data_IF_596813111586
#
_entry.id   IF_596813111586
#
_cell.length_a   1.000
_cell.length_b   1.000
_cell.length_c   1.000
_cell.angle_alpha   90.00
_cell.angle_beta   90.00
_cell.angle_gamma   90.00
#
_symmetry.space_group_name_H-M   'P 1'
#
loop_
_entity.id
_entity.type
_entity.pdbx_description
1 polymer ?
#
# COMPACT_ATOMS: atom_id res chain seq x y z
N UNK A 1 14.65 22.43 -0.41
CA UNK A 1 14.59 21.82 0.80
C UNK A 1 13.85 20.90 0.33
N UNK A 2 14.70 19.16 0.79
CA UNK A 2 13.73 18.21 0.29
C UNK A 2 12.66 17.80 1.50
N UNK A 3 11.32 17.39 1.16
CA UNK A 3 10.19 17.23 2.18
C UNK A 3 10.81 16.41 3.25
N UNK A 4 9.93 16.34 4.44
CA UNK A 4 10.25 15.71 5.55
C UNK A 4 10.22 13.90 4.88
N UNK A 5 9.10 13.62 4.06
CA UNK A 5 8.58 12.27 3.31
C UNK A 5 10.14 11.73 3.04
N UNK A 6 11.06 12.79 2.30
CA UNK A 6 12.41 12.22 1.59
C UNK A 6 13.55 12.05 2.79
N UNK A 7 13.47 12.46 3.15
CA UNK A 7 14.51 12.61 4.55
C UNK A 7 14.30 11.14 5.65
N UNK A 8 13.20 10.13 5.80
CA UNK A 8 13.12 9.21 6.47
C UNK A 8 12.70 8.33 5.35
N UNK A 9 12.80 8.06 4.20
CA UNK A 9 12.09 7.03 3.37
C UNK A 9 11.33 6.09 3.63
N UNK A 10 12.16 5.52 4.59
CA UNK A 10 11.47 3.57 4.84
C UNK A 10 9.85 4.02 5.74
N UNK A 11 10.35 5.37 6.60
CA UNK A 11 9.52 5.32 7.48
C UNK A 11 7.83 5.93 7.02
N UNK A 12 8.20 6.69 5.65
CA UNK A 12 7.28 7.30 5.22
C UNK A 12 6.43 6.33 4.31
N UNK A 13 7.52 5.52 3.46
CA UNK A 13 6.55 4.69 2.90
C UNK A 13 5.57 3.60 3.67
N UNK A 14 6.09 2.87 4.75
CA UNK A 14 5.81 2.37 5.70
C UNK A 14 4.15 2.95 6.14
N UNK A 15 4.38 4.08 6.46
CA UNK A 15 3.47 5.16 6.96
C UNK A 15 2.35 5.15 5.52
N UNK A 16 2.41 5.08 4.42
CA UNK A 16 1.72 5.38 3.17
C UNK A 16 1.34 3.92 3.01
N UNK A 17 1.72 2.74 2.72
CA UNK A 17 1.08 1.57 3.19
C UNK A 17 0.11 1.38 4.30
N UNK A 18 0.14 1.61 5.47
CA UNK A 18 -0.74 1.47 6.40
C UNK A 18 -1.99 2.53 6.29
N UNK A 19 -1.39 3.47 5.63
CA UNK A 19 -2.41 4.77 5.41
C UNK A 19 -3.51 4.20 3.95
N UNK A 20 -2.53 3.35 3.56
CA UNK A 20 -3.70 3.05 2.15
C UNK A 20 -4.48 1.60 2.80
N UNK A 21 -3.95 0.65 3.30
CA UNK A 21 -4.61 -0.23 4.06
C UNK A 21 -5.86 -0.28 4.83
N UNK A 22 -5.56 0.93 4.90
CA UNK A 22 -6.85 1.88 6.43
C UNK A 22 -7.51 2.04 5.62
N UNK A 23 -7.00 2.92 4.17
CA UNK A 23 -8.49 3.32 2.89
C UNK A 23 -9.37 2.41 2.41
N UNK A 24 -8.01 1.04 2.04
CA UNK A 24 -8.67 -0.33 1.53
C UNK A 24 -9.61 -0.82 2.22
N UNK A 25 -9.70 -1.03 3.76
CA UNK A 25 -10.26 -1.47 4.48
C UNK A 25 -11.85 -0.81 4.68
N UNK A 26 -11.32 0.69 4.81
CA UNK A 26 -12.37 1.60 4.53
C UNK A 26 -13.60 1.57 3.11
N UNK A 27 -13.07 1.49 2.60
CA UNK A 27 -13.38 1.20 0.70
C UNK A 27 -14.68 -0.50 0.96
N UNK A 28 -13.75 -1.45 1.73
CA UNK A 28 -14.18 -2.34 1.45
C UNK A 28 -15.36 -2.74 2.45
N UNK A 29 -15.81 -2.05 3.80
CA UNK A 29 -17.13 -1.91 4.28
C UNK A 29 -18.34 -1.09 3.44
N UNK A 30 -17.73 0.03 3.07
CA UNK A 30 -18.70 0.34 2.48
C UNK A 30 -19.07 0.01 1.10
N UNK A 31 -18.60 -0.98 0.44
CA UNK A 31 -18.69 -2.15 -0.52
C UNK A 31 -17.98 -0.96 -2.50
N UNK A 32 -17.49 0.16 -1.98
CA UNK A 32 -17.16 0.95 -2.95
C UNK A 32 -15.85 0.50 -3.80
N UNK A 33 -15.90 -1.18 -4.07
CA UNK A 33 -14.48 -1.53 -4.92
C UNK A 33 -13.87 -0.94 -5.73
N UNK A 34 -15.01 -0.37 -6.65
CA UNK A 34 -13.97 0.09 -7.44
C UNK A 34 -12.84 1.74 -7.47
N UNK A 35 -12.74 2.03 -6.60
CA UNK A 35 -12.08 2.73 -5.90
C UNK A 35 -10.70 2.06 -5.33
N UNK A 36 -10.40 0.70 -5.28
CA UNK A 36 -9.08 -0.11 -4.70
C UNK A 36 -8.45 -0.18 -5.92
N UNK A 37 -9.14 0.04 -7.20
CA UNK A 37 -8.50 -0.17 -8.67
C UNK A 37 -7.48 1.02 -8.90
N UNK A 38 -8.03 2.45 -7.95
CA UNK A 38 -7.26 3.79 -8.27
C UNK A 38 -6.31 4.01 -7.42
N UNK A 39 -6.78 3.19 -5.94
CA UNK A 39 -5.48 3.48 -5.03
C UNK A 39 -4.24 2.75 -5.01
N UNK A 40 -4.73 1.56 -5.36
CA UNK A 40 -3.24 0.70 -5.57
C UNK A 40 -2.38 1.01 -6.64
N UNK A 41 -2.65 1.44 -7.50
CA UNK A 41 -1.17 2.37 -8.35
C UNK A 41 -0.73 3.46 -8.41
N UNK A 42 -1.65 4.13 -7.49
CA UNK A 42 -1.37 5.55 -6.98
C UNK A 42 -0.77 5.14 -5.61
N UNK A 43 -0.62 4.42 -5.10
CA UNK A 43 0.47 3.88 -3.75
C UNK A 43 1.37 3.70 -4.22
N UNK A 44 2.00 2.44 -5.07
CA UNK A 44 2.62 1.90 -6.08
C UNK A 44 3.43 3.14 -6.69
N UNK A 45 2.89 3.98 -7.32
CA UNK A 45 3.42 5.48 -7.57
C UNK A 45 4.29 6.01 -6.49
N UNK A 46 3.57 6.48 -5.72
CA UNK A 46 3.74 7.17 -4.48
C UNK A 46 5.28 6.73 -3.79
N UNK A 47 5.05 4.90 -3.60
CA UNK A 47 6.81 4.45 -3.12
C UNK A 47 7.67 4.36 -4.23
N UNK A 48 7.26 4.52 -5.53
CA UNK A 48 8.46 4.57 -6.38
C UNK A 48 9.08 6.33 -6.47
N UNK A 49 8.36 7.00 -6.20
CA UNK A 49 8.74 8.60 -5.79
C UNK A 49 9.54 8.57 -4.42
N UNK A 50 9.16 7.76 -3.64
CA UNK A 50 9.80 7.75 -2.37
C UNK A 50 11.40 7.30 -2.67
N UNK A 51 11.23 6.09 -3.24
CA UNK A 51 12.53 5.39 -3.61
C UNK A 51 13.50 5.99 -4.68
N UNK A 52 12.96 7.35 -5.46
CA UNK A 52 13.70 7.81 -6.07
C UNK A 52 14.07 9.07 -5.62
N UNK A 53 13.51 10.08 -4.88
CA UNK A 53 14.17 11.37 -4.03
C UNK A 53 14.45 10.75 -2.50
N UNK A 54 14.61 9.94 -2.10
CA UNK A 54 14.98 9.26 -0.49
C UNK A 54 16.38 9.71 -0.53
N UNK A 55 16.71 10.62 0.77
CA UNK A 55 18.02 10.96 1.09
C UNK A 55 19.01 9.34 1.69
N UNK A 56 20.24 9.53 1.18
CA UNK A 56 20.90 8.08 1.92
C UNK A 56 20.21 6.83 1.81
N UNK A 57 19.85 7.03 0.35
CA UNK A 57 19.06 5.35 -0.19
C UNK A 57 19.87 4.97 -0.50
N UNK A 58 19.84 3.34 -0.03
CA UNK A 58 20.77 1.93 -0.10
C UNK A 58 19.73 0.70 -0.28
N UNK A 59 20.01 -0.27 -1.12
CA UNK A 59 19.96 -1.19 -1.86
C UNK A 59 18.92 -1.97 -0.12
N UNK A 60 19.36 -2.38 0.51
CA UNK A 60 18.46 -2.40 1.89
C UNK A 60 17.31 -2.15 2.24
N UNK A 61 17.63 -0.53 2.26
CA UNK A 61 16.20 0.71 2.40
C UNK A 61 15.42 -0.02 1.33
N UNK A 62 15.44 -0.16 0.06
CA UNK A 62 14.94 -0.10 -1.07
C UNK A 62 14.01 -1.36 -0.54
N UNK A 63 14.46 -2.53 -0.77
CA UNK A 63 13.94 -3.78 -0.42
C UNK A 63 12.83 -3.63 0.77
N UNK A 64 13.37 -3.05 1.47
CA UNK A 64 12.35 -2.45 3.25
C UNK A 64 10.97 -1.95 2.65
N UNK A 65 10.79 -0.85 1.62
CA UNK A 65 9.83 -0.34 0.90
C UNK A 65 9.62 -1.64 0.25
N UNK A 66 9.75 -1.87 -0.37
CA UNK A 66 9.05 -3.27 -1.27
C UNK A 66 8.75 -3.70 -0.79
N UNK A 67 9.25 -4.64 -0.05
CA UNK A 67 8.51 -5.74 1.23
C UNK A 67 7.58 -5.12 1.99
N UNK A 68 7.23 -3.94 2.56
CA UNK A 68 6.40 -3.03 3.00
C UNK A 68 4.96 -2.96 2.16
N UNK A 69 5.32 -3.21 0.79
CA UNK A 69 4.42 -2.43 -0.41
C UNK A 69 3.79 -3.82 -0.34
N UNK A 70 4.53 -4.99 -0.56
CA UNK A 70 3.66 -6.78 -1.43
C UNK A 70 3.03 -7.34 -0.07
N UNK A 71 3.76 -6.77 1.24
CA UNK A 71 2.89 -7.62 2.32
C UNK A 71 1.52 -6.62 2.24
N UNK A 72 1.65 -5.22 1.99
CA UNK A 72 0.13 -4.75 2.28
C UNK A 72 -0.69 -4.61 0.87
N UNK A 73 -0.48 -5.89 -0.47
CA UNK A 73 -0.93 -5.96 -1.27
C UNK A 73 -1.21 -7.62 -0.77
N UNK A 74 -0.89 -8.30 -0.51
CA UNK A 74 -1.10 -9.86 -0.09
C UNK A 74 -1.89 -9.48 0.69
N UNK A 75 -1.96 -8.65 2.16
CA UNK A 75 -3.18 -8.64 3.25
C UNK A 75 -4.81 -8.02 2.24
N UNK A 76 -4.46 -7.11 1.28
CA UNK A 76 -5.35 -6.54 0.95
C UNK A 76 -6.13 -7.77 -0.57
N UNK A 77 -5.69 -8.72 -1.16
CA UNK A 77 -5.62 -9.80 -2.09
C UNK A 77 -6.48 -10.70 -1.48
N UNK A 78 -5.63 -11.11 -0.01
CA UNK A 78 -5.97 -11.81 0.68
C UNK A 78 -8.08 -12.06 1.50
N UNK A 79 -7.90 -10.23 1.61
CA UNK A 79 -9.36 -10.18 1.92
C UNK A 79 -10.65 -9.89 1.11
N UNK A 80 -10.05 -9.46 -0.38
CA UNK A 80 -10.98 -9.92 -1.48
C UNK A 80 -11.12 -11.14 -1.76
N UNK A 81 -10.06 -12.09 -1.53
CA UNK A 81 -10.56 -13.84 -1.99
C UNK A 81 -11.39 -14.01 -0.93
N UNK A 82 -11.00 -14.04 0.39
CA UNK A 82 -12.33 -14.63 1.70
C UNK A 82 -13.78 -13.93 1.38
N UNK A 83 -13.60 -12.65 0.90
CA UNK A 83 -15.27 -12.23 0.48
C UNK A 83 -15.72 -12.88 -1.04
N UNK A 84 -14.86 -12.95 -1.72
CA UNK A 84 -15.72 -13.77 -2.94
C UNK A 84 -16.23 -14.95 -2.32
N UNK A 85 -15.26 -16.04 -1.82
CA UNK A 85 -15.34 -17.07 -1.50
C UNK A 85 -17.04 -16.90 -0.28
N UNK A 86 -16.84 -15.99 0.57
CA UNK A 86 -17.94 -16.04 1.50
C UNK A 86 -19.37 -15.91 0.62
N UNK A 87 -19.34 -15.15 -0.19
CA UNK A 87 -20.31 -14.89 -0.99
C UNK A 87 -20.78 -16.05 -1.94
N UNK A 88 -20.23 -16.72 -1.84
CA UNK A 88 -20.17 -17.51 -2.92
C UNK A 88 -20.85 -19.35 -2.25
N UNK A 89 -20.69 -18.73 -1.20
CA UNK A 89 -20.31 -20.39 0.34
C UNK A 89 -22.30 -19.93 0.66
N UNK A 90 -22.60 -18.86 0.84
CA UNK A 90 -23.33 -18.31 1.66
C UNK A 90 -24.74 -17.97 0.53
N UNK A 91 -24.80 -18.16 -0.51
CA UNK A 91 -25.59 -18.09 -1.53
C UNK A 91 -26.37 -19.47 -2.04
#
# INVERSE_FOLDING_TARGET
MKSIIYKNPVISAILLNLFTLFLCIYIYVHSFFGFILTIMPLTGFLNGKIIVNGTDMNNKKKILIIVSLVVMIGIILFSIYNMIINKFINK
#
